data_IF_793304292019
#
_entry.id   IF_793304292019
#
_cell.length_a   1.000
_cell.length_b   1.000
_cell.length_c   1.000
_cell.angle_alpha   90.00
_cell.angle_beta   90.00
_cell.angle_gamma   90.00
#
_symmetry.space_group_name_H-M   'P 1'
#
loop_
_entity.id
_entity.type
_entity.pdbx_description
1 polymer ?
#
# COMPACT_ATOMS: atom_id res chain seq x y z
N UNK A 1 12.71 -32.03 21.81
CA UNK A 1 11.59 -31.75 21.08
C UNK A 1 11.41 -29.86 21.78
N UNK A 2 12.17 -29.21 21.30
CA UNK A 2 11.77 -27.44 21.86
C UNK A 2 12.03 -26.95 20.47
N UNK A 3 12.01 -27.25 19.26
CA UNK A 3 12.24 -26.30 18.21
C UNK A 3 10.96 -26.03 17.71
N UNK A 4 10.23 -26.42 17.35
CA UNK A 4 8.95 -26.08 16.75
C UNK A 4 8.31 -25.32 17.15
N UNK A 5 8.29 -24.83 18.70
CA UNK A 5 7.81 -23.41 19.31
C UNK A 5 8.52 -21.79 19.11
N UNK A 6 9.79 -22.37 18.70
CA UNK A 6 10.45 -20.92 18.36
C UNK A 6 10.65 -20.55 17.06
N UNK A 7 9.76 -22.07 15.81
CA UNK A 7 9.72 -21.40 14.73
C UNK A 7 8.35 -21.08 14.28
N UNK A 8 7.57 -21.55 15.35
CA UNK A 8 5.75 -20.45 14.73
C UNK A 8 5.49 -19.17 15.53
N UNK A 9 6.49 -19.02 16.39
CA UNK A 9 6.84 -17.49 17.72
C UNK A 9 7.22 -16.26 16.46
N UNK A 10 8.57 -16.88 15.96
CA UNK A 10 8.91 -15.78 14.58
C UNK A 10 7.73 -15.32 13.39
N UNK A 11 7.05 -16.02 12.76
CA UNK A 11 6.05 -15.26 11.93
C UNK A 11 4.62 -15.23 12.33
N UNK A 12 4.53 -15.57 13.79
CA UNK A 12 3.20 -14.67 14.57
C UNK A 12 3.71 -13.26 14.87
N UNK A 13 4.75 -13.59 15.41
CA UNK A 13 4.98 -12.03 15.72
C UNK A 13 5.04 -11.00 14.56
N UNK A 14 5.94 -11.24 13.33
CA UNK A 14 5.70 -10.99 12.64
C UNK A 14 4.39 -10.32 11.57
N UNK A 15 3.63 -11.62 12.02
CA UNK A 15 2.27 -11.10 11.42
C UNK A 15 1.46 -10.35 12.20
N UNK A 16 1.47 -10.34 13.39
CA UNK A 16 1.07 -8.83 14.56
C UNK A 16 1.29 -7.99 14.18
N UNK A 17 2.62 -7.84 14.07
CA UNK A 17 3.39 -6.91 13.75
C UNK A 17 2.57 -5.95 12.28
N UNK A 18 2.44 -6.81 11.21
CA UNK A 18 1.78 -6.51 10.40
C UNK A 18 0.43 -5.80 10.18
N UNK A 19 -0.44 -6.38 11.14
CA UNK A 19 -1.74 -6.15 11.28
C UNK A 19 -1.71 -4.71 12.24
N UNK A 20 -0.52 -4.19 13.41
CA UNK A 20 -0.92 -3.79 13.93
C UNK A 20 -0.08 -2.01 13.21
N UNK A 21 0.89 -2.10 12.04
CA UNK A 21 1.17 -1.37 11.74
C UNK A 21 1.01 -1.44 10.19
N UNK A 22 0.42 -0.61 9.77
CA UNK A 22 0.40 -0.71 7.99
C UNK A 22 2.05 -0.29 7.24
N UNK A 23 2.61 -1.32 6.61
CA UNK A 23 3.76 -1.57 6.10
C UNK A 23 4.01 0.05 5.05
N UNK A 24 2.49 0.44 4.83
CA UNK A 24 2.13 1.49 3.50
C UNK A 24 1.24 2.16 4.69
N UNK A 25 2.02 3.66 4.87
CA UNK A 25 0.59 4.88 4.91
C UNK A 25 0.27 5.41 3.53
N UNK A 26 -0.59 5.00 2.79
CA UNK A 26 -0.73 5.98 1.65
C UNK A 26 -1.00 7.26 2.05
N UNK A 27 -0.13 8.67 1.51
CA UNK A 27 -0.53 9.61 2.61
C UNK A 27 -2.11 10.22 1.52
N UNK A 28 -3.05 10.49 2.21
CA UNK A 28 -4.57 11.20 1.77
C UNK A 28 -4.65 12.81 1.49
N UNK A 29 -3.22 13.26 1.55
CA UNK A 29 -3.36 14.92 1.56
C UNK A 29 -2.04 15.43 0.10
N UNK A 30 -2.88 16.26 -0.54
CA UNK A 30 -1.89 16.90 -1.71
C UNK A 30 -1.37 17.91 -0.50
N UNK A 31 -0.34 18.75 -0.70
CA UNK A 31 0.25 19.66 -0.54
C UNK A 31 1.18 20.08 -1.14
N UNK A 32 1.77 21.50 -1.18
CA UNK A 32 2.67 22.44 -2.11
C UNK A 32 3.63 22.06 -2.40
N UNK A 33 3.96 21.19 -0.98
CA UNK A 33 5.60 20.44 -1.46
C UNK A 33 5.75 19.33 -1.71
N UNK A 34 4.28 18.76 -1.71
CA UNK A 34 4.00 17.09 -2.26
C UNK A 34 3.15 16.62 -3.39
N UNK A 35 2.99 17.58 -4.62
CA UNK A 35 1.77 17.40 -5.86
C UNK A 35 2.04 15.86 -5.84
N UNK A 36 1.11 15.59 -6.29
CA UNK A 36 0.32 13.96 -6.87
C UNK A 36 1.15 14.07 -8.28
N UNK A 37 1.23 12.73 -8.86
CA UNK A 37 2.51 12.68 -10.61
C UNK A 37 1.46 11.72 -10.47
N UNK A 38 1.33 11.34 -12.19
CA UNK A 38 1.22 10.43 -12.70
C UNK A 38 1.66 9.58 -12.50
N UNK A 39 1.07 8.36 -12.12
CA UNK A 39 0.89 6.62 -11.91
C UNK A 39 1.20 6.73 -10.44
N UNK A 40 1.20 7.86 -9.43
CA UNK A 40 0.39 7.77 -7.94
C UNK A 40 -0.50 8.25 -7.85
N UNK A 41 -1.22 7.47 -6.19
CA UNK A 41 -2.68 7.69 -5.44
C UNK A 41 -2.32 8.21 -4.84
N UNK A 42 -3.86 9.05 -3.91
CA UNK A 42 -3.85 8.88 -2.57
C UNK A 42 -4.74 7.57 -2.22
N UNK A 43 -4.61 7.40 -1.18
CA UNK A 43 -5.92 6.77 -0.67
C UNK A 43 -6.15 7.43 1.08
N UNK A 44 -7.76 7.37 1.37
CA UNK A 44 -8.32 8.04 2.40
C UNK A 44 -7.67 6.70 3.18
N UNK A 45 -8.00 7.43 4.42
CA UNK A 45 -7.79 7.15 6.17
C UNK A 45 -8.59 6.43 5.88
N UNK A 46 -8.64 4.50 6.28
CA UNK A 46 -9.49 3.78 6.23
C UNK A 46 -9.76 3.07 4.80
N UNK A 47 -8.97 3.50 3.71
CA UNK A 47 -9.13 2.70 2.47
C UNK A 47 -10.06 2.84 1.83
N UNK A 48 -10.89 3.40 2.20
CA UNK A 48 -12.42 3.62 1.03
C UNK A 48 -12.60 4.06 -0.05
N UNK A 49 -11.31 5.03 -0.42
CA UNK A 49 -11.05 6.32 -1.45
C UNK A 49 -9.96 5.58 -2.17
N UNK A 50 -9.80 6.64 -3.07
CA UNK A 50 -8.67 6.77 -3.77
C UNK A 50 -8.64 7.83 -4.98
N UNK A 51 -7.82 9.02 -5.11
CA UNK A 51 -7.46 9.97 -5.85
C UNK A 51 -6.33 9.65 -6.77
N UNK A 52 -6.37 9.76 -7.90
CA UNK A 52 -5.14 9.89 -8.68
C UNK A 52 -5.65 10.19 -10.29
N UNK A 53 -4.14 10.63 -10.80
CA UNK A 53 -4.43 10.71 -12.52
C UNK A 53 -4.93 9.65 -13.13
N UNK A 54 -6.21 9.56 -13.90
CA UNK A 54 -6.48 8.63 -14.69
C UNK A 54 -5.45 8.71 -15.65
N UNK A 55 -5.09 7.03 -15.68
CA UNK A 55 -4.17 6.52 -17.70
C UNK A 55 -4.99 5.98 -18.05
N UNK A 56 -5.23 6.70 -19.37
CA UNK A 56 -6.40 5.94 -20.43
C UNK A 56 -5.08 4.58 -21.08
N UNK A 57 -5.65 3.64 -21.15
CA UNK A 57 -4.40 2.75 -21.30
C UNK A 57 -4.68 3.16 -23.45
N UNK A 58 -2.96 2.81 -23.30
CA UNK A 58 -2.63 3.21 -25.12
C UNK A 58 -3.66 2.36 -25.85
N UNK A 59 -4.44 2.63 -26.71
CA UNK A 59 -4.78 1.92 -27.72
C UNK A 59 -3.89 1.59 -28.78
N UNK A 60 -2.75 0.81 -29.00
CA UNK A 60 -2.26 0.19 -29.91
C UNK A 60 -3.03 -0.56 -31.01
N UNK A 61 -3.90 0.32 -31.66
CA UNK A 61 -4.32 -0.19 -32.92
C UNK A 61 -3.38 -0.76 -33.55
N UNK A 62 -2.98 -1.84 -34.02
CA UNK A 62 -2.12 -2.21 -35.07
C UNK A 62 -2.87 -1.92 -36.68
N UNK A 63 -2.12 -0.97 -36.75
CA UNK A 63 -1.83 -0.33 -38.37
C UNK A 63 -0.68 0.28 -38.56
#
# INVERSE_FOLDING_TARGET
METSLGALRFPCFLLLICVHHPLARADDTVSRDRPLSGGRRLVSSGGNFALGFFQPALILNET
#
